data_IF_663841028827
#
_entry.id   IF_663841028827
#
_cell.length_a   1.000
_cell.length_b   1.000
_cell.length_c   1.000
_cell.angle_alpha   90.00
_cell.angle_beta   90.00
_cell.angle_gamma   90.00
#
_symmetry.space_group_name_H-M   'P 1'
#
loop_
_entity.id
_entity.type
_entity.pdbx_description
1 polymer ?
#
# COMPACT_ATOMS: atom_id res chain seq x y z
N UNK A 1 0.71 40.52 29.84
CA UNK A 1 1.82 39.84 29.80
C UNK A 1 1.70 39.09 29.18
N UNK A 2 2.86 39.47 28.63
CA UNK A 2 3.54 38.87 27.15
C UNK A 2 4.36 37.55 28.32
N UNK A 3 3.40 36.35 27.75
CA UNK A 3 4.26 34.80 28.31
C UNK A 3 5.83 34.58 27.35
N UNK A 4 6.64 34.82 28.56
CA UNK A 4 7.94 34.04 28.10
C UNK A 4 8.05 32.91 27.98
N UNK A 5 7.69 32.35 26.12
CA UNK A 5 7.97 31.88 25.54
C UNK A 5 8.74 31.00 25.62
N UNK A 6 10.20 31.44 25.20
CA UNK A 6 10.97 30.78 25.73
C UNK A 6 11.31 30.51 26.86
N UNK A 7 11.01 31.40 28.07
CA UNK A 7 11.42 30.41 29.28
C UNK A 7 10.68 29.28 29.50
N UNK A 8 9.30 29.53 29.21
CA UNK A 8 8.85 28.64 29.34
C UNK A 8 8.51 26.85 28.20
N UNK A 9 9.31 27.10 27.03
CA UNK A 9 9.81 26.20 26.73
C UNK A 9 11.12 25.67 27.68
N UNK A 10 11.55 26.48 27.66
CA UNK A 10 13.01 26.13 28.57
C UNK A 10 12.55 25.36 29.95
N UNK A 11 11.81 25.66 30.72
CA UNK A 11 11.99 25.46 32.46
C UNK A 11 11.38 23.64 31.98
N UNK A 12 10.83 23.08 30.85
CA UNK A 12 10.21 21.74 30.63
C UNK A 12 10.93 20.89 29.90
N UNK A 13 12.43 21.33 29.51
CA UNK A 13 13.44 20.08 29.00
C UNK A 13 14.46 19.21 29.55
N UNK A 14 14.44 18.66 29.77
CA UNK A 14 15.44 17.63 30.78
C UNK A 14 16.91 18.17 30.29
N UNK A 15 16.96 18.75 28.73
CA UNK A 15 18.23 18.68 28.50
C UNK A 15 18.79 20.45 28.52
N UNK A 16 19.47 20.99 28.95
CA UNK A 16 19.90 22.23 29.23
C UNK A 16 20.24 23.17 28.03
N UNK A 17 21.17 22.53 27.01
CA UNK A 17 21.92 22.89 26.20
C UNK A 17 21.57 23.75 24.78
N UNK A 18 20.89 24.20 24.80
CA UNK A 18 20.45 25.35 23.36
C UNK A 18 21.10 26.16 22.75
N UNK A 19 21.25 25.47 21.57
CA UNK A 19 22.46 27.02 21.20
C UNK A 19 21.82 27.86 20.12
N UNK A 20 22.13 29.24 20.49
CA UNK A 20 21.82 30.16 19.57
C UNK A 20 22.65 30.07 17.82
N UNK A 21 21.50 29.73 16.83
CA UNK A 21 22.39 29.16 15.84
C UNK A 21 21.17 30.84 14.70
N UNK A 22 21.63 31.05 13.55
CA UNK A 22 21.52 31.21 12.24
C UNK A 22 21.26 30.44 11.23
N UNK A 23 20.16 29.87 10.75
CA UNK A 23 20.21 29.05 9.59
C UNK A 23 19.21 29.88 8.69
N UNK A 24 20.02 30.35 7.06
CA UNK A 24 19.57 31.32 6.47
C UNK A 24 19.28 32.65 7.11
N UNK A 25 18.24 32.94 6.96
CA UNK A 25 17.62 34.52 7.76
C UNK A 25 17.06 34.37 8.88
N UNK A 26 16.85 33.08 9.39
CA UNK A 26 16.52 32.21 10.66
C UNK A 26 17.09 32.33 11.66
N UNK A 27 16.84 33.41 13.04
CA UNK A 27 17.87 32.64 14.03
C UNK A 27 16.72 31.84 14.79
N UNK A 28 17.52 30.86 15.20
CA UNK A 28 16.68 29.66 15.83
C UNK A 28 17.35 29.72 17.04
N UNK A 29 17.08 28.67 17.60
CA UNK A 29 17.18 27.53 18.55
C UNK A 29 17.73 26.42 18.16
N UNK A 30 18.34 25.72 18.61
CA UNK A 30 18.86 24.47 18.03
C UNK A 30 19.50 23.27 19.48
N UNK A 31 18.61 22.31 20.05
CA UNK A 31 18.55 21.79 21.06
C UNK A 31 18.96 20.20 20.60
N UNK A 32 20.12 19.50 20.75
CA UNK A 32 20.56 18.50 20.60
C UNK A 32 20.15 17.41 21.73
N UNK A 33 19.14 16.51 21.51
CA UNK A 33 18.36 15.86 22.61
C UNK A 33 19.20 14.16 22.51
N UNK A 34 18.84 13.65 23.04
CA UNK A 34 19.42 12.04 22.79
C UNK A 34 18.53 11.29 22.23
N UNK A 35 17.31 11.66 21.48
CA UNK A 35 16.21 11.41 20.92
C UNK A 35 16.21 11.92 19.48
N UNK A 36 17.69 13.08 18.63
CA UNK A 36 17.02 13.72 17.65
C UNK A 36 17.65 15.48 18.26
N UNK A 37 17.56 15.92 17.02
CA UNK A 37 17.82 17.28 16.98
C UNK A 37 16.61 18.61 16.63
N UNK A 38 15.87 18.90 17.69
CA UNK A 38 15.17 19.97 17.58
C UNK A 38 15.66 21.57 17.51
N UNK A 39 15.03 21.94 16.50
CA UNK A 39 14.72 23.35 16.05
C UNK A 39 13.48 24.42 16.11
N UNK A 40 13.62 25.15 16.94
CA UNK A 40 13.09 26.23 17.49
C UNK A 40 13.20 27.66 16.80
N UNK A 41 12.03 28.10 16.45
CA UNK A 41 11.69 29.91 15.68
C UNK A 41 10.48 30.04 16.31
N UNK A 42 11.13 31.24 17.24
CA UNK A 42 10.17 32.28 18.40
C UNK A 42 9.97 33.22 17.07
N UNK A 43 8.51 33.44 17.38
CA UNK A 43 7.76 35.06 16.41
C UNK A 43 7.05 35.41 17.19
N UNK A 44 6.60 36.39 17.59
CA UNK A 44 5.39 37.03 18.42
C UNK A 44 5.10 36.20 19.40
N UNK A 45 3.86 35.74 19.45
CA UNK A 45 3.07 34.95 20.49
C UNK A 45 3.28 33.15 20.12
N UNK A 46 3.87 33.34 19.06
CA UNK A 46 3.82 32.06 18.31
C UNK A 46 5.48 31.05 18.68
N UNK A 47 5.25 30.04 18.52
CA UNK A 47 6.47 28.74 18.23
C UNK A 47 6.78 27.71 17.25
N UNK A 48 7.14 27.84 16.49
CA UNK A 48 7.43 27.22 15.38
C UNK A 48 8.35 25.67 15.89
N UNK A 49 8.11 24.48 15.62
CA UNK A 49 9.60 23.47 15.99
C UNK A 49 9.48 22.28 14.68
N UNK A 50 11.14 22.30 14.43
CA UNK A 50 11.18 21.31 13.26
C UNK A 50 11.86 20.32 14.35
N UNK A 51 11.19 18.70 13.92
CA UNK A 51 11.98 17.97 14.87
C UNK A 51 12.86 16.94 13.84
N UNK A 52 13.93 16.25 14.18
CA UNK A 52 14.68 15.77 13.54
C UNK A 52 15.38 14.30 14.11
N UNK A 53 14.73 13.22 14.31
CA UNK A 53 15.14 12.34 14.87
C UNK A 53 16.43 11.41 14.60
N UNK A 54 16.44 11.43 13.07
CA UNK A 54 17.54 11.07 11.84
C UNK A 54 17.46 11.93 10.91
N UNK A 55 18.97 11.76 10.37
CA UNK A 55 18.65 12.47 8.72
C UNK A 55 18.86 14.10 9.21
N UNK A 56 19.20 14.65 10.59
CA UNK A 56 19.15 16.09 10.18
C UNK A 56 20.05 16.83 9.06
N UNK A 57 19.51 17.67 9.04
CA UNK A 57 20.37 18.81 8.07
C UNK A 57 19.93 20.36 8.08
N UNK A 58 20.70 21.35 8.03
CA UNK A 58 20.62 22.57 8.36
C UNK A 58 19.81 23.28 7.00
N UNK A 59 20.25 22.81 6.24
CA UNK A 59 19.38 23.23 4.39
C UNK A 59 18.07 23.26 4.54
N UNK A 60 17.95 21.75 4.88
CA UNK A 60 16.55 21.22 4.51
C UNK A 60 15.66 22.20 5.66
N UNK A 61 16.39 22.55 7.21
CA UNK A 61 15.18 23.27 8.31
C UNK A 61 15.30 24.61 7.41
N UNK A 62 16.42 25.36 6.87
CA UNK A 62 16.29 26.60 6.02
C UNK A 62 15.28 26.44 5.24
N UNK A 63 14.81 25.12 4.37
CA UNK A 63 13.90 25.41 3.20
C UNK A 63 12.35 25.31 4.08
N UNK A 64 12.16 24.49 5.15
CA UNK A 64 11.10 24.12 5.49
C UNK A 64 10.56 25.45 6.68
N UNK A 65 11.65 26.28 6.58
CA UNK A 65 11.38 27.67 7.85
C UNK A 65 10.69 28.52 6.84
N UNK A 66 11.35 28.97 5.35
CA UNK A 66 11.08 30.05 4.24
C UNK A 66 10.12 29.49 4.02
N UNK A 67 9.77 28.10 4.13
CA UNK A 67 8.15 27.48 3.37
C UNK A 67 7.01 28.08 3.64
N UNK A 68 7.23 28.24 4.98
CA UNK A 68 5.99 28.59 6.20
C UNK A 68 6.10 29.42 6.90
N UNK A 69 7.20 30.33 7.60
CA UNK A 69 7.12 31.03 8.41
C UNK A 69 5.88 32.46 8.42
N UNK A 70 5.74 32.72 7.15
CA UNK A 70 4.96 33.63 6.41
C UNK A 70 3.03 33.17 7.22
N UNK A 71 2.81 31.88 7.22
CA UNK A 71 1.96 31.26 7.83
C UNK A 71 2.04 31.27 9.03
N UNK A 72 3.14 31.80 9.89
CA UNK A 72 2.75 31.75 11.47
C UNK A 72 2.11 32.69 12.37
N UNK A 73 2.11 33.81 11.35
CA UNK A 73 0.78 34.45 12.17
C UNK A 73 -0.46 34.71 11.51
N UNK A 74 -1.32 33.27 10.96
CA UNK A 74 -2.21 33.01 10.31
C UNK A 74 -3.32 31.80 11.48
N UNK A 75 -4.81 32.49 10.79
CA UNK A 75 -5.50 31.55 11.73
C UNK A 75 -5.52 29.87 10.62
N UNK A 76 -4.88 29.04 11.11
CA UNK A 76 -4.53 27.80 10.75
C UNK A 76 -5.85 26.88 10.67
N UNK A 77 -6.66 26.92 11.13
CA UNK A 77 -7.62 25.72 11.68
C UNK A 77 -7.19 24.61 12.07
N UNK A 78 -7.94 23.57 11.59
CA UNK A 78 -7.90 21.89 11.74
C UNK A 78 -7.19 20.87 10.23
N UNK A 79 -6.84 22.14 9.47
CA UNK A 79 -6.22 21.80 8.54
C UNK A 79 -4.54 21.38 8.38
N UNK A 80 -4.04 20.71 7.45
CA UNK A 80 -2.86 20.86 7.07
C UNK A 80 -2.30 22.01 6.34
N UNK A 81 -1.21 22.71 5.84
CA UNK A 81 -0.52 23.41 5.05
C UNK A 81 0.34 23.14 4.13
N UNK A 82 0.31 22.20 3.18
CA UNK A 82 1.52 21.66 2.32
C UNK A 82 2.32 22.85 1.31
N UNK A 83 3.79 23.11 1.61
CA UNK A 83 4.16 23.97 0.84
C UNK A 83 5.60 23.07 0.59
N UNK A 84 5.76 24.11 -1.01
CA UNK A 84 6.96 23.51 -1.57
C UNK A 84 8.04 23.22 -0.94
N UNK A 85 9.23 22.42 -0.80
CA UNK A 85 10.43 22.81 -0.48
C UNK A 85 11.40 22.02 -1.66
N UNK A 86 12.65 22.74 -1.81
CA UNK A 86 13.62 22.17 -3.05
C UNK A 86 15.12 22.19 -2.04
N UNK A 87 15.39 21.00 -1.93
CA UNK A 87 16.76 20.91 -1.57
C UNK A 87 17.64 19.51 -2.10
N UNK A 88 18.63 19.99 -2.69
CA UNK A 88 19.59 19.07 -3.26
C UNK A 88 19.91 17.58 -2.75
N UNK A 89 19.24 16.31 -3.21
CA UNK A 89 19.48 14.64 -2.57
C UNK A 89 18.56 14.63 -1.51
N UNK A 90 17.68 15.73 -1.53
CA UNK A 90 16.62 15.18 0.05
C UNK A 90 15.49 14.66 -1.27
N UNK A 91 14.73 13.67 -0.29
CA UNK A 91 13.68 13.16 -1.04
C UNK A 91 12.04 13.21 -0.53
N UNK A 92 12.07 14.44 0.53
CA UNK A 92 11.25 14.86 1.50
C UNK A 92 10.40 16.20 0.69
N UNK A 93 9.75 17.00 -0.58
CA UNK A 93 9.58 17.84 -1.24
C UNK A 93 8.55 18.73 -0.37
N UNK A 94 7.65 18.36 0.61
CA UNK A 94 7.12 19.45 1.57
C UNK A 94 7.33 19.64 2.54
N UNK A 95 7.27 20.90 3.05
CA UNK A 95 6.76 21.55 4.47
C UNK A 95 5.42 21.30 4.90
N UNK A 96 4.60 20.49 5.68
CA UNK A 96 3.92 20.68 6.65
C UNK A 96 3.71 20.87 7.51
N UNK A 97 3.08 22.11 7.52
CA UNK A 97 2.75 22.90 9.17
C UNK A 97 1.62 22.58 9.59
N UNK A 98 1.20 22.07 11.03
CA UNK A 98 0.44 21.85 11.74
C UNK A 98 0.41 22.89 12.84
N UNK A 99 -0.80 23.54 12.45
CA UNK A 99 -1.15 24.56 13.42
C UNK A 99 -1.23 23.94 15.08
N UNK A 100 -1.97 25.20 15.78
CA UNK A 100 -2.03 25.13 17.40
C UNK A 100 -3.33 23.63 17.87
N UNK A 101 -2.86 23.12 18.29
CA UNK A 101 -3.73 21.81 19.14
C UNK A 101 -3.74 20.92 18.45
N UNK A 102 -2.82 20.76 17.20
CA UNK A 102 -3.13 20.02 16.08
C UNK A 102 -1.58 18.94 16.25
N UNK A 103 -0.21 19.18 17.15
CA UNK A 103 0.33 18.53 16.80
C UNK A 103 1.02 17.80 18.28
N UNK A 104 1.07 16.28 18.79
CA UNK A 104 0.78 15.99 20.02
C UNK A 104 2.94 16.28 20.79
N UNK A 105 3.30 17.24 19.93
CA UNK A 105 4.72 17.62 20.66
C UNK A 105 4.42 18.85 21.16
N UNK A 106 3.58 19.21 21.09
CA UNK A 106 2.98 20.69 22.56
C UNK A 106 2.31 20.22 23.38
N UNK A 107 0.58 19.23 22.95
CA UNK A 107 -0.49 19.01 23.72
C UNK A 107 0.43 18.13 24.76
N UNK A 108 1.50 17.49 24.88
CA UNK A 108 1.78 16.81 26.02
C UNK A 108 3.04 17.74 26.99
N UNK A 109 2.80 18.63 26.76
CA UNK A 109 4.50 19.54 27.59
C UNK A 109 3.31 20.81 28.33
N UNK A 110 2.34 21.37 27.61
CA UNK A 110 2.12 22.25 28.25
C UNK A 110 0.70 23.37 27.80
N UNK A 111 -0.13 23.46 28.31
CA UNK A 111 -1.70 24.32 28.04
C UNK A 111 -1.21 25.67 27.16
N UNK A 112 -0.53 26.30 27.71
CA UNK A 112 0.01 27.55 27.00
C UNK A 112 0.65 26.94 25.75
N UNK A 113 1.32 26.31 25.55
CA UNK A 113 2.33 26.33 24.61
C UNK A 113 1.79 25.19 23.66
N UNK A 114 0.68 24.66 23.60
CA UNK A 114 -0.58 23.67 22.88
C UNK A 114 -1.11 24.79 22.23
N UNK A 115 -1.66 26.07 22.77
CA UNK A 115 -2.43 27.24 22.10
C UNK A 115 -1.72 27.79 21.49
N UNK A 116 0.00 27.63 21.37
CA UNK A 116 0.46 29.00 20.42
C UNK A 116 1.48 28.03 19.66
N UNK A 117 1.83 26.54 19.99
CA UNK A 117 2.88 25.95 19.47
C UNK A 117 2.78 25.24 18.09
N UNK A 118 3.49 25.33 16.74
CA UNK A 118 3.13 25.13 15.67
C UNK A 118 3.93 23.72 15.58
N UNK A 119 4.36 23.18 14.55
CA UNK A 119 4.82 21.86 13.94
C UNK A 119 4.87 22.24 13.18
N UNK A 120 6.45 22.19 12.00
CA UNK A 120 6.95 21.88 10.88
C UNK A 120 7.72 20.47 10.46
N UNK A 121 6.97 19.51 9.46
CA UNK A 121 7.28 18.40 9.21
C UNK A 121 7.58 18.17 7.84
N UNK A 122 8.93 17.78 7.43
CA UNK A 122 8.91 17.23 5.81
C UNK A 122 8.55 15.93 5.79
N UNK A 123 7.42 16.30 4.66
CA UNK A 123 6.29 14.77 3.69
C UNK A 123 7.08 14.88 2.30
N UNK A 124 6.99 13.80 1.90
CA UNK A 124 6.54 13.65 -0.14
C UNK A 124 5.36 14.30 -0.47
N UNK A 125 5.38 14.46 -1.30
CA UNK A 125 4.30 15.28 -2.49
C UNK A 125 3.16 14.07 -2.10
N UNK A 126 3.24 12.69 -2.49
CA UNK A 126 2.58 12.09 -2.48
C UNK A 126 2.02 11.53 -1.18
N UNK A 127 2.70 12.03 -0.03
CA UNK A 127 2.10 11.61 1.48
C UNK A 127 0.82 12.26 1.85
N UNK A 128 0.83 13.80 1.87
CA UNK A 128 -0.14 14.76 2.06
C UNK A 128 -1.10 15.46 0.77
N UNK A 129 -2.10 15.84 1.47
CA UNK A 129 -3.24 16.60 0.83
C UNK A 129 -3.01 18.09 1.29
N UNK A 130 -3.02 19.22 0.45
CA UNK A 130 -2.74 20.72 0.95
C UNK A 130 -4.15 20.87 1.35
N UNK A 131 -4.56 21.38 2.39
CA UNK A 131 -6.31 21.61 3.35
C UNK A 131 -7.10 20.18 4.15
N UNK A 132 -6.05 19.02 3.62
CA UNK A 132 -6.38 18.39 4.85
C UNK A 132 -6.65 18.16 6.02
N UNK A 133 -8.12 17.61 6.37
CA UNK A 133 -8.14 17.52 8.03
C UNK A 133 -6.75 17.34 8.86
N UNK A 134 -6.53 17.99 9.94
CA UNK A 134 -4.85 17.78 10.68
C UNK A 134 -4.79 16.08 11.04
N UNK A 135 -6.41 16.05 11.55
CA UNK A 135 -6.15 14.86 12.55
C UNK A 135 -6.11 13.54 11.56
N UNK A 136 -7.00 14.00 10.14
CA UNK A 136 -6.40 12.63 9.32
C UNK A 136 -4.85 12.19 9.02
N UNK A 137 -3.77 13.50 8.45
CA UNK A 137 -2.97 13.42 8.12
C UNK A 137 -1.94 12.85 9.55
N UNK A 138 -2.38 13.67 10.51
CA UNK A 138 -1.60 12.93 12.07
C UNK A 138 -1.96 10.86 11.89
N UNK A 139 -2.60 11.01 12.01
CA UNK A 139 -3.66 9.35 11.42
C UNK A 139 -2.76 8.66 10.70
N UNK A 140 -2.28 9.00 9.15
CA UNK A 140 -1.51 8.56 8.27
C UNK A 140 -0.11 8.29 9.07
N UNK A 141 0.65 9.71 8.69
CA UNK A 141 1.63 10.08 9.29
C UNK A 141 2.39 9.73 10.76
N UNK A 142 1.64 9.93 11.45
CA UNK A 142 2.34 9.49 12.83
C UNK A 142 1.84 8.15 13.97
N UNK A 143 0.43 7.58 13.23
CA UNK A 143 -0.24 6.65 13.58
C UNK A 143 -0.02 5.53 12.85
N UNK A 144 -1.15 4.35 13.15
CA UNK A 144 -1.15 3.22 12.33
C UNK A 144 -1.55 3.23 10.49
N UNK A 145 -1.86 4.26 9.92
CA UNK A 145 -2.09 4.63 8.82
C UNK A 145 -1.13 3.90 7.60
N UNK A 146 0.35 4.64 8.07
CA UNK A 146 1.51 4.50 7.07
C UNK A 146 2.52 3.91 7.94
N UNK A 147 2.65 4.45 9.31
CA UNK A 147 3.49 4.39 10.30
C UNK A 147 5.08 4.90 10.08
N UNK A 148 4.88 6.26 9.42
CA UNK A 148 5.50 7.08 9.27
C UNK A 148 6.26 7.73 10.71
N UNK A 149 7.65 7.29 10.55
CA UNK A 149 8.16 7.82 11.55
C UNK A 149 8.66 9.27 11.37
N UNK A 150 7.78 10.33 11.93
CA UNK A 150 7.50 12.07 11.55
C UNK A 150 8.68 12.38 12.03
N UNK A 151 9.84 12.13 12.42
CA UNK A 151 11.27 12.54 12.98
C UNK A 151 12.43 12.25 11.32
N UNK A 152 12.37 11.35 11.11
CA UNK A 152 13.10 10.02 10.50
C UNK A 152 13.23 11.07 8.57
N UNK A 153 14.17 12.21 8.40
CA UNK A 153 13.96 12.94 7.06
C UNK A 153 14.51 11.90 6.30
N UNK A 154 15.66 11.31 6.65
CA UNK A 154 16.37 10.39 5.76
C UNK A 154 15.83 8.88 5.32
N UNK A 155 14.14 8.74 5.21
CA UNK A 155 13.52 7.69 4.85
C UNK A 155 12.75 8.09 3.79
N UNK A 156 12.65 6.80 2.70
CA UNK A 156 11.97 6.66 1.66
C UNK A 156 10.37 7.32 1.82
N UNK A 157 10.10 8.03 0.64
CA UNK A 157 9.23 8.65 0.06
C UNK A 157 7.93 7.36 0.15
N UNK A 158 6.82 7.32 0.76
CA UNK A 158 5.46 6.01 0.95
C UNK A 158 4.64 6.66 0.18
N UNK A 159 3.91 6.84 -1.14
CA UNK A 159 2.94 7.47 -1.77
C UNK A 159 1.92 6.70 -0.85
N UNK A 160 0.79 7.51 -0.43
CA UNK A 160 -0.45 6.81 0.02
C UNK A 160 -1.61 6.86 -0.81
N UNK A 161 -2.75 5.88 -0.52
CA UNK A 161 -4.06 6.29 -1.05
C UNK A 161 -5.01 6.32 -0.18
N UNK A 162 -5.92 7.11 -0.58
CA UNK A 162 -7.24 7.16 0.26
C UNK A 162 -8.03 5.96 -0.25
N UNK A 163 -8.60 4.74 0.31
CA UNK A 163 -9.53 4.18 -0.20
C UNK A 163 -11.01 3.84 0.99
N UNK A 164 -11.65 4.20 -0.33
CA UNK A 164 -13.42 4.63 0.21
C UNK A 164 -14.04 3.51 -0.34
N UNK A 165 -15.05 2.30 1.02
CA UNK A 165 -15.59 1.34 0.34
C UNK A 165 -16.92 1.59 0.30
N UNK A 166 -17.55 1.57 -1.00
CA UNK A 166 -18.41 1.56 -1.56
C UNK A 166 -20.17 1.22 -1.71
N UNK A 167 -19.49 -0.45 -1.67
CA UNK A 167 -20.15 -1.62 -1.57
C UNK A 167 -19.41 -2.87 -1.62
N UNK A 168 -19.46 -3.85 -1.07
CA UNK A 168 -18.50 -5.08 -1.31
C UNK A 168 -18.97 -6.46 -0.64
N UNK A 169 -18.83 -7.12 -0.94
CA UNK A 169 -19.37 -8.94 -0.24
C UNK A 169 -19.02 -8.95 1.31
N UNK A 170 -19.72 -9.89 1.80
CA UNK A 170 -19.95 -10.01 3.49
C UNK A 170 -17.98 -10.78 3.96
N UNK A 171 -17.37 -11.10 2.27
CA UNK A 171 -15.97 -11.76 2.81
C UNK A 171 -15.44 -11.37 1.58
N UNK A 172 -13.81 -11.18 1.84
CA UNK A 172 -12.96 -10.57 1.30
C UNK A 172 -12.57 -9.39 1.93
N UNK A 173 -11.13 -8.75 1.87
CA UNK A 173 -10.34 -7.97 2.45
C UNK A 173 -10.66 -7.18 3.71
N UNK A 174 -10.46 -7.31 4.71
CA UNK A 174 -11.51 -6.67 5.51
C UNK A 174 -11.30 -5.25 5.84
N UNK A 175 -11.73 -4.17 5.13
CA UNK A 175 -11.59 -2.54 5.34
C UNK A 175 -13.26 -2.66 6.25
N UNK A 176 -12.51 -2.16 7.52
CA UNK A 176 -14.14 -2.02 8.34
C UNK A 176 -15.03 -0.84 7.60
N UNK A 177 -16.16 -1.42 7.70
CA UNK A 177 -16.98 -0.50 6.92
C UNK A 177 -17.13 0.81 7.14
N UNK A 178 -17.42 1.81 6.53
CA UNK A 178 -18.09 2.93 6.43
C UNK A 178 -16.69 4.14 7.00
N UNK A 179 -15.09 3.53 6.85
CA UNK A 179 -14.30 4.88 7.01
C UNK A 179 -13.47 4.72 5.99
N UNK A 180 -13.17 5.96 5.28
CA UNK A 180 -12.14 6.18 4.62
C UNK A 180 -10.82 5.81 5.30
N UNK A 181 -9.57 4.78 4.86
CA UNK A 181 -9.28 4.48 5.19
C UNK A 181 -7.54 4.56 4.18
N UNK A 182 -6.47 5.33 5.32
CA UNK A 182 -5.34 6.07 4.26
C UNK A 182 -4.31 4.78 4.79
N UNK A 183 -3.54 4.04 3.75
CA UNK A 183 -3.00 3.15 3.50
C UNK A 183 -1.73 3.74 2.61
N UNK A 184 -0.39 2.85 2.35
CA UNK A 184 0.51 3.21 1.38
C UNK A 184 0.04 2.19 0.02
N UNK A 185 0.24 3.32 -1.39
CA UNK A 185 -0.16 2.94 -1.95
C UNK A 185 0.36 1.62 -2.96
N UNK A 186 1.44 1.43 -2.26
CA UNK A 186 2.43 -0.15 -2.82
C UNK A 186 1.61 -1.16 -2.30
N UNK A 187 0.91 -0.44 -0.68
CA UNK A 187 0.42 -1.65 -0.26
C UNK A 187 -0.60 -1.97 -0.57
N UNK A 188 -1.59 -1.22 -1.09
CA UNK A 188 -3.01 -1.29 -1.49
C UNK A 188 -2.74 -2.10 -3.25
N UNK A 189 -1.90 -1.70 -4.44
CA UNK A 189 -1.84 -2.22 -5.04
C UNK A 189 -0.95 -3.39 -5.64
N UNK A 190 -0.01 -3.63 -4.78
CA UNK A 190 0.67 -4.76 -4.46
C UNK A 190 0.16 -6.22 -3.45
N UNK A 191 -0.24 -5.71 -2.13
CA UNK A 191 -0.32 -6.76 -1.48
C UNK A 191 -1.86 -6.93 -1.65
N UNK A 192 -2.54 -5.85 -1.61
CA UNK A 192 -4.54 -6.17 -1.54
C UNK A 192 -4.76 -6.59 -3.02
N UNK A 193 -4.48 -5.54 -4.13
CA UNK A 193 -5.16 -6.18 -5.33
C UNK A 193 -4.77 -7.31 -5.88
N UNK A 194 -3.57 -8.06 -5.61
CA UNK A 194 -3.25 -9.05 -6.27
C UNK A 194 -4.10 -10.11 -5.85
N UNK A 195 -4.24 -10.05 -4.39
CA UNK A 195 -5.55 -10.89 -3.58
C UNK A 195 -6.69 -11.19 -4.31
N UNK A 196 -7.31 -9.99 -4.61
CA UNK A 196 -8.52 -9.68 -4.70
C UNK A 196 -9.23 -11.08 -5.66
N UNK A 197 -10.77 -11.33 -6.09
CA UNK A 197 -11.55 -12.19 -6.87
C UNK A 197 -12.00 -10.81 -7.98
N UNK A 198 -12.22 -11.95 -8.51
CA UNK A 198 -12.96 -11.35 -9.91
C UNK A 198 -14.10 -10.36 -9.75
N UNK A 199 -13.90 -9.43 -9.84
CA UNK A 199 -15.69 -8.83 -10.07
C UNK A 199 -15.99 -7.94 -8.59
N UNK A 200 -14.51 -7.62 -7.73
CA UNK A 200 -14.19 -7.01 -6.74
C UNK A 200 -13.46 -6.00 -7.17
N UNK A 201 -14.44 -4.09 -7.06
CA UNK A 201 -13.85 -3.03 -7.46
C UNK A 201 -12.66 -3.04 -6.46
N UNK A 202 -12.11 -1.96 -6.61
CA UNK A 202 -11.21 -0.97 -5.73
C UNK A 202 -11.26 0.47 -6.13
N UNK A 203 -11.56 1.61 -4.95
CA UNK A 203 -11.88 2.52 -5.12
C UNK A 203 -11.01 3.41 -4.58
N UNK A 204 -9.82 4.15 -5.25
CA UNK A 204 -8.80 4.80 -4.01
C UNK A 204 -8.39 6.55 -4.70
N UNK A 205 -8.16 6.68 -3.93
CA UNK A 205 -7.84 8.16 -4.59
C UNK A 205 -6.46 8.91 -4.01
N UNK A 206 -5.63 9.64 -4.78
CA UNK A 206 -4.04 9.62 -4.67
C UNK A 206 -4.36 11.41 -3.90
N UNK A 207 -3.28 11.90 -3.28
CA UNK A 207 -3.06 13.34 -2.59
C UNK A 207 -4.08 14.42 -3.68
N UNK A 208 -3.96 14.09 -4.85
CA UNK A 208 -4.93 14.97 -5.77
C UNK A 208 -6.62 15.17 -5.99
N UNK A 209 -6.43 13.94 -5.32
CA UNK A 209 -8.78 13.80 -4.96
C UNK A 209 -8.38 12.86 -6.67
N UNK A 210 -7.55 12.45 -7.57
CA UNK A 210 -7.77 11.50 -8.42
C UNK A 210 -8.41 10.42 -8.09
N UNK A 211 -9.60 10.03 -8.52
CA UNK A 211 -9.78 8.64 -8.47
C UNK A 211 -9.98 7.31 -9.23
N UNK A 212 -9.42 6.43 -9.04
CA UNK A 212 -8.97 5.24 -9.59
C UNK A 212 -9.86 4.08 -9.09
N UNK A 213 -10.74 3.92 -10.12
CA UNK A 213 -11.72 2.65 -9.58
C UNK A 213 -11.16 1.48 -10.50
N UNK A 214 -10.85 0.37 -10.21
CA UNK A 214 -10.00 -0.41 -10.94
C UNK A 214 -10.98 -2.27 -10.62
N UNK A 215 -11.41 -2.90 -11.44
CA UNK A 215 -11.95 -4.08 -11.26
C UNK A 215 -10.84 -5.53 -11.55
N UNK A 216 -10.91 -6.19 -10.78
CA UNK A 216 -9.74 -7.58 -11.99
C UNK A 216 -11.10 -7.97 -12.47
N UNK A 217 -9.91 -8.33 -13.88
CA UNK A 217 -10.53 -9.07 -14.97
C UNK A 217 -9.61 -9.94 -15.47
N UNK A 218 -9.99 -11.41 -15.04
CA UNK A 218 -8.90 -12.36 -15.04
C UNK A 218 -7.30 -12.07 -14.61
N UNK A 219 -6.28 -11.53 -15.11
CA UNK A 219 -5.00 -11.44 -15.40
C UNK A 219 -4.77 -9.89 -15.02
N UNK A 220 -5.95 -8.60 -15.92
CA UNK A 220 -5.74 -7.47 -15.78
C UNK A 220 -6.77 -7.07 -14.41
N UNK A 221 -6.30 -5.54 -14.21
CA UNK A 221 -6.91 -4.52 -13.38
C UNK A 221 -7.59 -3.27 -14.44
N UNK A 222 -9.03 -3.39 -15.13
CA UNK A 222 -9.68 -2.70 -15.77
C UNK A 222 -10.31 -1.82 -14.93
N UNK A 223 -10.70 -0.52 -15.80
CA UNK A 223 -11.29 0.38 -15.14
C UNK A 223 -10.87 1.70 -15.29
N UNK A 224 -11.21 2.87 -14.90
CA UNK A 224 -11.14 4.55 -15.01
C UNK A 224 -10.36 5.09 -14.02
N UNK A 225 -9.91 6.02 -14.20
CA UNK A 225 -9.21 7.26 -13.84
C UNK A 225 -9.55 8.35 -13.71
N UNK A 226 -10.37 8.57 -13.03
CA UNK A 226 -11.19 10.10 -12.97
C UNK A 226 -10.47 11.18 -12.27
N UNK A 227 -10.16 12.28 -13.06
CA UNK A 227 -9.42 13.89 -12.66
C UNK A 227 -10.64 14.59 -13.08
N UNK A 228 -11.29 15.40 -12.40
CA UNK A 228 -12.06 16.35 -12.35
C UNK A 228 -13.41 15.79 -13.22
N UNK A 229 -13.09 16.49 -14.51
CA UNK A 229 -14.05 15.91 -15.59
C UNK A 229 -13.61 15.37 -16.27
N UNK A 230 -11.81 14.35 -16.51
CA UNK A 230 -11.15 13.63 -17.48
C UNK A 230 -11.56 12.36 -17.05
N UNK A 231 -11.99 11.66 -17.45
CA UNK A 231 -12.27 10.01 -17.83
C UNK A 231 -10.99 9.66 -18.44
N UNK A 232 -10.06 8.37 -17.42
CA UNK A 232 -9.04 7.59 -18.39
C UNK A 232 -9.53 6.05 -18.08
N UNK A 233 -9.02 5.48 -19.28
CA UNK A 233 -9.13 4.11 -18.98
C UNK A 233 -7.90 3.77 -19.07
N UNK A 234 -8.30 2.51 -17.55
CA UNK A 234 -7.12 1.67 -17.06
C UNK A 234 -7.66 0.46 -17.69
N UNK A 235 -6.17 -0.34 -17.61
CA UNK A 235 -5.80 -1.64 -18.23
C UNK A 235 -4.70 -2.13 -17.85
N UNK A 236 -4.43 -2.61 -16.63
CA UNK A 236 -2.96 -2.73 -16.49
C UNK A 236 -2.76 -4.28 -15.69
N UNK A 237 -1.81 -5.35 -16.42
CA UNK A 237 -1.77 -5.86 -15.46
C UNK A 237 -1.70 -6.60 -14.12
N UNK A 238 -1.78 -8.04 -13.83
CA UNK A 238 -2.06 -8.06 -12.36
C UNK A 238 -0.57 -7.52 -11.61
N UNK A 239 0.49 -8.41 -12.31
CA UNK A 239 1.77 -8.40 -11.78
C UNK A 239 2.49 -6.57 -12.11
N UNK A 240 1.94 -6.05 -13.01
CA UNK A 240 2.51 -4.73 -13.16
C UNK A 240 1.83 -3.68 -12.58
N UNK A 241 0.97 -3.71 -11.80
CA UNK A 241 -0.07 -2.34 -10.78
C UNK A 241 1.08 -1.72 -10.31
N UNK A 242 1.78 -1.85 -9.78
CA UNK A 242 2.37 -0.97 -9.16
C UNK A 242 3.84 -0.06 -10.21
N UNK A 243 3.68 -0.45 -11.14
CA UNK A 243 4.90 0.11 -12.09
C UNK A 243 3.99 1.40 -12.80
N UNK A 244 2.94 0.47 -13.31
CA UNK A 244 1.75 0.98 -14.05
C UNK A 244 1.09 2.41 -13.37
N UNK A 245 0.54 1.83 -12.65
CA UNK A 245 0.16 3.21 -11.19
C UNK A 245 0.68 3.61 -10.45
N UNK A 246 2.24 3.47 -9.59
CA UNK A 246 2.31 3.77 -8.67
C UNK A 246 2.79 5.29 -9.08
N UNK A 247 3.59 6.17 -10.12
CA UNK A 247 3.46 7.30 -11.08
C UNK A 247 2.46 8.06 -10.39
N UNK A 248 0.96 7.70 -10.61
CA UNK A 248 0.13 8.06 -10.14
C UNK A 248 0.11 8.74 -8.39
N UNK A 249 0.45 7.95 -7.86
CA UNK A 249 0.12 8.34 -6.26
C UNK A 249 2.16 8.45 -5.55
N UNK A 250 2.69 9.18 -6.51
CA UNK A 250 3.91 9.95 -6.49
C UNK A 250 3.76 11.20 -6.55
N UNK A 251 2.48 11.74 -7.79
CA UNK A 251 2.04 12.99 -7.80
C UNK A 251 2.35 13.28 -9.31
N UNK A 252 2.70 11.98 -10.22
CA UNK A 252 3.00 11.94 -11.65
C UNK A 252 1.68 12.50 -12.45
N UNK A 253 2.25 13.25 -13.61
CA UNK A 253 1.11 13.15 -14.10
C UNK A 253 1.21 12.32 -15.66
N UNK A 254 0.66 11.21 -14.72
CA UNK A 254 0.09 10.46 -15.81
C UNK A 254 -0.79 10.28 -16.78
N UNK A 255 0.00 10.27 -17.90
CA UNK A 255 -0.98 10.17 -19.13
C UNK A 255 -1.51 9.22 -19.40
N UNK A 256 -2.71 8.73 -20.28
CA UNK A 256 -4.05 7.91 -20.88
C UNK A 256 -3.01 6.62 -21.21
N UNK A 257 -1.92 7.26 -22.27
CA UNK A 257 -1.05 5.85 -22.72
C UNK A 257 -0.40 4.93 -21.37
N UNK A 258 -0.27 5.51 -20.11
CA UNK A 258 0.62 4.95 -19.57
C UNK A 258 -0.36 3.84 -18.34
N UNK A 259 -1.69 4.31 -18.39
CA UNK A 259 -2.51 3.80 -17.82
C UNK A 259 -2.95 2.30 -18.67
N UNK A 260 -2.96 2.20 -19.96
CA UNK A 260 -3.34 0.76 -20.54
C UNK A 260 -1.88 0.07 -21.34
N UNK A 261 -1.72 -0.56 -20.64
CA UNK A 261 -0.78 -2.08 -20.87
C UNK A 261 -1.41 -2.67 -22.12
N UNK A 262 -0.44 -3.19 -23.52
CA UNK A 262 -0.93 -3.62 -24.65
C UNK A 262 -1.42 -4.87 -24.39
N UNK A 263 -3.00 -5.15 -25.21
CA UNK A 263 -4.06 -6.08 -24.58
C UNK A 263 -3.21 -7.79 -24.87
N UNK A 264 -2.56 -7.61 -26.05
CA UNK A 264 -1.76 -8.92 -25.91
C UNK A 264 -0.82 -9.34 -25.31
N UNK A 265 -0.62 -9.12 -24.44
CA UNK A 265 0.48 -9.32 -23.32
C UNK A 265 -0.47 -10.02 -22.44
N UNK A 266 -0.39 -11.71 -22.02
CA UNK A 266 -0.72 -11.96 -20.86
C UNK A 266 -0.20 -12.66 -19.98
N UNK A 267 -0.44 -12.33 -18.73
CA UNK A 267 0.33 -13.70 -17.67
C UNK A 267 -0.44 -14.51 -17.10
N UNK A 268 0.37 -15.72 -17.45
CA UNK A 268 0.20 -16.75 -17.24
C UNK A 268 -0.63 -17.32 -15.42
N UNK A 269 -1.85 -17.37 -15.17
CA UNK A 269 -2.71 -16.98 -14.32
C UNK A 269 -3.63 -18.08 -14.03
N UNK A 270 -3.67 -18.58 -13.06
CA UNK A 270 -4.63 -19.63 -12.67
C UNK A 270 -5.43 -19.38 -11.14
N UNK A 271 -6.72 -19.63 -11.10
CA UNK A 271 -7.46 -19.35 -9.88
C UNK A 271 -7.01 -20.56 -9.50
N UNK A 272 -7.40 -21.07 -8.16
CA UNK A 272 -6.22 -21.48 -7.24
C UNK A 272 -7.52 -22.19 -6.21
N UNK A 273 -7.66 -23.03 -5.52
CA UNK A 273 -8.21 -23.50 -4.65
C UNK A 273 -7.19 -24.11 -3.67
N UNK A 274 -6.75 -23.79 -2.23
CA UNK A 274 -5.66 -24.77 -1.54
C UNK A 274 -6.80 -25.41 -0.25
N UNK A 275 -6.45 -26.98 0.58
CA UNK A 275 -6.76 -27.59 1.11
C UNK A 275 -5.72 -28.37 1.59
N UNK A 276 -4.60 -27.69 2.24
CA UNK A 276 -3.92 -28.75 3.57
C UNK A 276 -3.91 -28.47 5.16
N UNK A 277 -2.46 -28.55 5.29
CA UNK A 277 -2.62 -28.21 7.28
C UNK A 277 -3.06 -26.67 7.31
N UNK A 278 -2.05 -26.13 6.47
CA UNK A 278 -2.17 -24.23 6.97
C UNK A 278 -3.25 -23.79 6.42
N UNK A 279 -4.04 -24.15 5.45
CA UNK A 279 -5.04 -23.82 4.39
C UNK A 279 -6.14 -24.35 4.02
N UNK A 280 -7.43 -23.54 4.57
CA UNK A 280 -8.95 -24.59 3.84
C UNK A 280 -9.60 -23.40 3.19
N UNK A 281 -9.22 -23.30 1.45
CA UNK A 281 -10.02 -22.55 0.93
C UNK A 281 -11.40 -22.68 0.69
N UNK A 282 -12.61 -21.23 1.36
CA UNK A 282 -13.74 -21.66 0.92
C UNK A 282 -14.03 -21.30 -0.76
N UNK A 283 -13.13 -20.61 -1.50
CA UNK A 283 -13.33 -20.02 -2.46
C UNK A 283 -12.03 -19.99 -3.19
N UNK A 284 -12.02 -19.98 -4.53
CA UNK A 284 -11.19 -20.49 -5.44
C UNK A 284 -10.08 -18.68 -5.47
N UNK A 285 -8.63 -18.22 -5.54
CA UNK A 285 -7.85 -17.46 -5.02
C UNK A 285 -7.12 -17.23 -6.04
N UNK A 286 -7.04 -16.26 -7.24
CA UNK A 286 -6.00 -15.68 -8.24
C UNK A 286 -4.40 -15.91 -7.52
N UNK A 287 -3.49 -16.55 -8.60
CA UNK A 287 -2.12 -16.78 -8.37
C UNK A 287 -1.66 -16.76 -10.20
N UNK A 288 -0.54 -16.33 -9.78
CA UNK A 288 0.57 -16.62 -10.97
C UNK A 288 0.99 -17.96 -11.14
N UNK A 289 1.40 -18.23 -12.03
CA UNK A 289 1.88 -19.78 -12.71
C UNK A 289 3.48 -20.09 -11.55
N UNK A 290 4.34 -19.48 -11.13
CA UNK A 290 5.23 -19.59 -10.52
C UNK A 290 4.75 -19.76 -9.36
N UNK A 291 3.88 -19.23 -8.34
CA UNK A 291 2.97 -19.37 -7.33
C UNK A 291 2.37 -20.50 -7.44
N UNK A 292 1.72 -21.01 -8.13
CA UNK A 292 0.68 -22.17 -8.53
C UNK A 292 1.94 -23.29 -8.67
N UNK A 293 2.93 -23.17 -9.05
CA UNK A 293 4.44 -24.45 -9.08
C UNK A 293 4.79 -24.82 -7.79
N UNK A 294 5.34 -23.66 -7.02
CA UNK A 294 5.23 -23.43 -5.53
C UNK A 294 4.36 -24.40 -4.92
N UNK A 295 2.83 -24.31 -5.03
CA UNK A 295 1.77 -24.96 -4.80
C UNK A 295 1.97 -26.06 -4.53
N UNK A 296 2.17 -26.99 -5.60
CA UNK A 296 2.14 -28.29 -6.02
C UNK A 296 3.51 -28.92 -5.62
N UNK A 297 4.40 -28.23 -6.05
CA UNK A 297 5.88 -28.97 -5.01
C UNK A 297 5.61 -29.21 -3.32
N UNK A 298 4.52 -27.66 -3.20
CA UNK A 298 4.62 -27.89 -1.68
C UNK A 298 3.42 -28.80 -0.89
N UNK A 299 2.44 -29.30 -1.47
CA UNK A 299 1.47 -30.13 -1.07
C UNK A 299 2.20 -31.64 -0.82
N UNK A 300 1.85 -31.05 0.67
CA UNK A 300 2.13 -32.91 1.43
C UNK A 300 1.85 -33.85 1.28
N UNK A 301 2.12 -34.63 1.46
CA UNK A 301 1.54 -36.16 0.97
C UNK A 301 0.84 -36.58 1.95
N UNK A 302 -0.20 -36.07 1.96
CA UNK A 302 -1.43 -36.61 3.19
C UNK A 302 -3.09 -36.45 2.23
N UNK A 303 -3.65 -38.01 2.93
CA UNK A 303 -4.60 -38.38 2.17
C UNK A 303 -5.69 -36.76 2.67
N UNK A 304 -6.71 -36.64 1.31
CA UNK A 304 -7.00 -35.61 1.39
C UNK A 304 -6.50 -34.05 1.26
N UNK A 305 -5.65 -34.10 0.94
CA UNK A 305 -4.81 -32.87 0.83
C UNK A 305 -4.83 -32.53 -0.39
N UNK A 306 -5.01 -31.06 -1.35
CA UNK A 306 -5.73 -31.42 -2.74
C UNK A 306 -5.43 -29.48 -3.27
N UNK A 307 -5.16 -29.31 -4.18
CA UNK A 307 -4.80 -28.52 -4.92
C UNK A 307 -6.15 -28.50 -5.85
N UNK A 308 -6.95 -27.47 -6.42
CA UNK A 308 -8.06 -27.58 -7.41
C UNK A 308 -7.64 -25.98 -8.60
N UNK A 309 -7.09 -26.06 -9.72
CA UNK A 309 -6.10 -24.90 -10.54
C UNK A 309 -7.28 -24.62 -11.86
N UNK A 310 -7.90 -23.65 -11.84
CA UNK A 310 -9.08 -23.23 -12.81
C UNK A 310 -8.16 -21.94 -13.98
N UNK A 311 -7.71 -22.57 -15.36
CA UNK A 311 -7.75 -21.53 -16.40
C UNK A 311 -8.85 -20.63 -17.26
N UNK A 312 -8.11 -19.54 -17.39
CA UNK A 312 -9.33 -18.64 -17.85
C UNK A 312 -10.64 -19.34 -18.86
N UNK A 313 -9.86 -20.47 -19.36
CA UNK A 313 -11.93 -21.00 -20.59
C UNK A 313 -12.13 -21.87 -19.46
N UNK A 314 -12.37 -21.60 -18.05
CA UNK A 314 -12.67 -22.54 -16.83
C UNK A 314 -12.25 -23.93 -17.13
N UNK A 315 -11.01 -24.47 -17.54
CA UNK A 315 -10.92 -25.87 -18.02
C UNK A 315 -10.17 -26.09 -16.59
N UNK A 316 -10.83 -27.14 -15.78
CA UNK A 316 -10.04 -27.17 -14.21
C UNK A 316 -8.90 -28.62 -14.18
N UNK A 317 -7.78 -28.89 -13.49
CA UNK A 317 -7.25 -29.26 -12.98
C UNK A 317 -7.14 -29.89 -11.73
N UNK A 318 -7.30 -30.78 -10.70
CA UNK A 318 -7.35 -31.07 -9.83
C UNK A 318 -6.23 -32.30 -9.06
N UNK A 319 -5.71 -32.29 -8.29
CA UNK A 319 -4.68 -33.30 -7.63
C UNK A 319 -4.89 -33.24 -6.15
N UNK A 320 -4.51 -34.77 -5.73
CA UNK A 320 -5.40 -34.45 -4.23
C UNK A 320 -3.70 -35.91 -4.08
N UNK A 321 -3.31 -36.00 -2.87
CA UNK A 321 -2.81 -37.08 -2.55
C UNK A 321 -3.65 -38.34 -2.43
N UNK A 322 -3.78 -39.78 -2.32
CA UNK A 322 -4.78 -40.87 -1.91
C UNK A 322 -3.88 -41.73 -1.47
N UNK A 323 -4.45 -42.10 -0.31
CA UNK A 323 -4.30 -43.34 0.96
C UNK A 323 -4.17 -44.44 0.13
N UNK A 324 -3.59 -44.68 -1.43
CA UNK A 324 -4.02 -45.63 -2.36
C UNK A 324 -2.72 -46.24 -2.60
N UNK A 325 -2.18 -47.55 -1.94
CA UNK A 325 -0.55 -48.09 -2.61
C UNK A 325 -0.12 -48.67 -0.98
N UNK A 326 0.60 -49.83 -1.62
CA UNK A 326 1.29 -50.65 -0.18
C UNK A 326 2.07 -50.22 0.42
N UNK A 327 2.57 -49.11 0.30
CA UNK A 327 3.34 -48.05 0.50
C UNK A 327 4.04 -46.58 0.64
N UNK A 328 3.24 -46.15 0.45
CA UNK A 328 2.92 -44.51 0.37
C UNK A 328 1.71 -43.82 -0.03
N UNK A 329 1.23 -42.95 0.02
CA UNK A 329 0.45 -42.33 -1.01
C UNK A 329 0.76 -41.70 -2.03
N UNK A 330 -0.18 -41.62 -3.09
CA UNK A 330 0.29 -41.82 -4.36
C UNK A 330 -0.76 -39.97 -4.79
N UNK A 331 0.09 -39.51 -6.12
CA UNK A 331 -0.45 -38.16 -6.29
C UNK A 331 -2.03 -38.39 -7.25
N UNK A 332 -3.11 -37.95 -6.61
CA UNK A 332 -4.09 -38.40 -7.96
C UNK A 332 -4.26 -37.45 -8.56
N UNK A 333 -4.26 -37.27 -10.22
CA UNK A 333 -4.59 -36.04 -11.04
C UNK A 333 -5.59 -36.28 -11.76
N UNK A 334 -6.92 -34.96 -12.00
CA UNK A 334 -7.55 -35.37 -12.62
C UNK A 334 -8.45 -34.17 -13.32
N UNK A 335 -9.36 -33.94 -14.13
CA UNK A 335 -10.09 -33.16 -14.91
C UNK A 335 -11.41 -33.24 -15.17
N UNK A 336 -12.44 -32.66 -14.32
CA UNK A 336 -13.80 -32.80 -15.28
C UNK A 336 -14.15 -31.94 -16.71
N UNK A 337 -15.11 -32.82 -17.20
CA UNK A 337 -15.70 -32.71 -18.39
C UNK A 337 -17.25 -32.58 -18.20
N UNK A 338 -17.42 -31.46 -17.41
CA UNK A 338 -18.99 -30.99 -17.08
C UNK A 338 -20.09 -31.62 -18.41
N UNK A 339 -19.55 -30.96 -19.39
CA UNK A 339 -20.59 -31.02 -20.76
C UNK A 339 -20.43 -32.53 -20.79
N UNK A 340 -19.81 -33.01 -20.54
CA UNK A 340 -20.00 -35.03 -21.16
C UNK A 340 -20.21 -35.55 -19.99
N UNK A 341 -20.35 -34.87 -18.71
CA UNK A 341 -20.83 -35.75 -17.11
C UNK A 341 -19.51 -36.88 -16.96
N UNK A 342 -18.57 -36.76 -17.28
CA UNK A 342 -17.10 -37.22 -17.33
C UNK A 342 -16.05 -36.97 -16.51
N UNK A 343 -15.16 -37.27 -15.67
CA UNK A 343 -14.16 -37.29 -14.89
C UNK A 343 -12.95 -38.34 -15.18
N UNK A 344 -11.67 -37.16 -15.95
CA UNK A 344 -10.50 -38.16 -16.20
C UNK A 344 -10.07 -37.62 -15.52
N UNK A 345 -9.11 -39.38 -14.72
CA UNK A 345 -7.64 -39.27 -13.92
C UNK A 345 -7.09 -40.37 -13.99
N UNK A 346 -5.67 -40.01 -13.04
CA UNK A 346 -4.98 -40.50 -13.48
C UNK A 346 -3.77 -40.37 -11.43
N UNK A 347 -2.86 -41.59 -11.13
CA UNK A 347 -1.83 -41.33 -10.64
C UNK A 347 -0.84 -40.39 -11.41
N UNK A 348 -0.19 -39.65 -11.11
CA UNK A 348 1.02 -39.18 -11.50
C UNK A 348 1.81 -38.50 -10.87
N UNK A 349 2.87 -38.13 -11.35
CA UNK A 349 4.18 -37.52 -10.59
C UNK A 349 4.09 -35.88 -10.04
N UNK A 350 4.73 -35.50 -9.26
CA UNK A 350 4.75 -33.88 -9.29
C UNK A 350 4.90 -33.60 -10.46
N UNK A 351 6.13 -33.92 -11.36
CA UNK A 351 6.76 -33.23 -12.97
C UNK A 351 5.34 -33.23 -13.37
N UNK A 352 4.96 -34.57 -14.04
CA UNK A 352 3.54 -34.34 -14.81
C UNK A 352 2.06 -33.51 -13.72
N UNK A 353 2.17 -33.21 -12.53
CA UNK A 353 0.98 -32.41 -12.29
C UNK A 353 1.90 -30.72 -12.85
N UNK A 354 3.24 -30.66 -12.37
CA UNK A 354 3.54 -29.29 -12.57
C UNK A 354 3.31 -29.04 -14.71
N UNK A 355 3.63 -29.74 -15.36
CA UNK A 355 3.02 -29.60 -16.64
C UNK A 355 2.28 -29.46 -16.79
N UNK A 356 0.69 -30.17 -16.78
CA UNK A 356 -0.69 -29.76 -16.61
C UNK A 356 -1.22 -28.82 -16.14
N UNK A 357 -0.63 -28.28 -14.78
CA UNK A 357 -0.51 -27.03 -14.82
C UNK A 357 -0.09 -25.75 -15.39
N UNK A 358 1.11 -25.87 -16.04
CA UNK A 358 1.82 -24.86 -17.01
C UNK A 358 1.19 -24.83 -18.50
N UNK A 359 0.66 -25.84 -18.81
CA UNK A 359 -0.51 -25.83 -19.89
C UNK A 359 -1.68 -25.55 -20.09
N UNK A 360 -2.30 -25.13 -18.64
CA UNK A 360 -4.03 -24.47 -17.97
C UNK A 360 -3.24 -23.06 -17.91
N UNK A 361 -1.92 -22.71 -17.51
CA UNK A 361 -1.98 -21.18 -17.37
C UNK A 361 -1.39 -20.96 -18.62
N UNK A 362 -0.86 -21.35 -19.85
CA UNK A 362 -0.13 -20.97 -20.96
C UNK A 362 -1.12 -21.12 -21.89
N UNK A 363 -1.69 -22.28 -22.06
CA UNK A 363 -2.02 -22.67 -23.35
C UNK A 363 -3.69 -22.49 -23.41
N UNK A 364 -4.08 -22.40 -21.87
CA UNK A 364 -5.70 -22.19 -21.60
C UNK A 364 -6.84 -23.66 -21.74
N UNK A 365 -5.95 -24.37 -21.57
CA UNK A 365 -6.60 -26.06 -22.07
C UNK A 365 -6.28 -27.18 -20.83
N UNK A 366 -7.16 -28.23 -21.07
CA UNK A 366 -7.13 -28.65 -19.92
C UNK A 366 -6.45 -30.15 -21.25
N UNK A 367 -5.13 -30.64 -20.43
CA UNK A 367 -4.15 -31.88 -21.03
C UNK A 367 -4.16 -32.81 -20.48
N UNK A 368 -4.69 -32.91 -19.12
CA UNK A 368 -5.11 -34.65 -18.67
C UNK A 368 -5.04 -35.63 -19.64
N UNK A 369 -5.70 -35.51 -20.88
CA UNK A 369 -5.98 -36.34 -21.82
C UNK A 369 -4.56 -37.09 -22.07
N UNK A 370 -3.74 -35.91 -22.38
CA UNK A 370 -1.91 -36.84 -23.18
C UNK A 370 -1.49 -37.37 -22.26
N UNK A 371 -1.56 -37.52 -21.08
CA UNK A 371 -0.34 -38.57 -19.87
C UNK A 371 -1.17 -39.67 -20.13
N UNK A 372 -1.92 -40.49 -21.07
CA UNK A 372 -2.38 -41.78 -20.99
C UNK A 372 -2.96 -42.11 -19.90
N UNK A 373 -3.38 -43.51 -19.79
CA UNK A 373 -4.00 -44.77 -18.89
C UNK A 373 -4.85 -43.79 -17.81
N UNK A 374 -5.67 -43.38 -18.40
CA UNK A 374 -6.90 -42.66 -17.73
C UNK A 374 -7.90 -43.23 -17.18
N UNK A 375 -8.50 -43.46 -16.38
CA UNK A 375 -9.45 -43.40 -15.70
C UNK A 375 -10.36 -43.07 -15.95
N UNK A 376 -11.46 -42.96 -16.76
CA UNK A 376 -12.79 -42.59 -16.95
C UNK A 376 -13.92 -42.59 -16.00
N UNK A 377 -14.77 -42.02 -14.83
CA UNK A 377 -15.74 -41.81 -14.39
C UNK A 377 -16.68 -40.92 -14.87
N UNK A 378 -17.88 -41.96 -14.81
CA UNK A 378 -18.88 -40.77 -15.43
C UNK A 378 -20.14 -41.35 -14.28
N UNK A 379 -20.95 -39.63 -14.43
CA UNK A 379 -21.95 -39.77 -13.54
C UNK A 379 -23.28 -39.28 -14.16
#
# INVERSE_FOLDING_TARGET
MTTDLLALAKERRSTQDWESKRLGRHDVLVEHGVVGVFVYLFRDDRVLVAKANRGYREDVVEAMLDAVVDLMDDELGDVVHARPIDVPGFALDRAVLLGPGETGFWEKRDAELAKCGLQVVPAYRGEVADGEPAKRFRWAFMGKGLALREGHWDRDPIPRALVTRTEGPKRGVVVPKATDMTMSAETLLDNFAKGLPVGIEILARDVRDRELRVRRDWDRFVGALVDGQSEFEVSVLVDHMWESLGPLFHGEDTGAATLVTDPDVSAPMLMVRVNNRHRSDTGMSPVLLDEALRWVRGLEPVDGYFLTFVGRSKGTVQMMWQARGPNRPELWLEAPYPEKRELHGRFATVEEAERMVTILAVEDRVAVGELGDLKIDTW
#
